data_IF_450787007927
#
_entry.id   IF_450787007927
#
_cell.length_a   1.000
_cell.length_b   1.000
_cell.length_c   1.000
_cell.angle_alpha   90.00
_cell.angle_beta   90.00
_cell.angle_gamma   90.00
#
_symmetry.space_group_name_H-M   'P 1'
#
loop_
_entity.id
_entity.type
_entity.pdbx_description
1 polymer ?
#
# COMPACT_ATOMS: atom_id res chain seq x y z
N UNK A 1 -31.14 -15.88 10.50
CA UNK A 1 -29.89 -15.22 10.08
C UNK A 1 -29.56 -14.45 9.92
N UNK A 2 -28.91 -14.04 11.03
CA UNK A 2 -27.93 -12.87 11.82
C UNK A 2 -27.32 -12.21 10.47
N UNK A 3 -27.71 -10.76 10.00
CA UNK A 3 -27.30 -10.37 9.13
C UNK A 3 -25.53 -10.05 9.99
N UNK A 4 -24.12 -9.78 9.53
CA UNK A 4 -23.35 -9.19 10.12
C UNK A 4 -23.40 -7.78 10.46
N UNK A 5 -23.44 -7.23 11.64
CA UNK A 5 -23.51 -5.59 11.69
C UNK A 5 -22.42 -5.22 11.07
N UNK A 6 -23.05 -4.24 10.00
CA UNK A 6 -22.02 -3.49 8.87
C UNK A 6 -20.68 -2.97 9.75
N UNK A 7 -19.89 -3.33 9.87
CA UNK A 7 -18.59 -2.85 10.28
C UNK A 7 -17.76 -1.45 10.06
N UNK A 8 -18.40 -0.46 10.34
CA UNK A 8 -17.52 1.06 10.33
C UNK A 8 -16.61 1.06 9.42
N UNK A 9 -16.03 1.60 8.66
CA UNK A 9 -14.90 1.42 7.63
C UNK A 9 -13.82 2.13 8.55
N UNK A 10 -12.59 1.66 8.61
CA UNK A 10 -11.46 1.87 9.58
C UNK A 10 -11.04 3.32 8.74
N UNK A 11 -10.67 3.47 7.35
CA UNK A 11 -10.19 4.14 6.59
C UNK A 11 -11.45 4.39 5.18
N UNK A 12 -11.74 5.94 5.30
CA UNK A 12 -12.62 6.27 3.83
C UNK A 12 -11.86 7.02 3.06
N UNK A 13 -11.09 7.43 1.91
CA UNK A 13 -10.60 8.20 0.82
C UNK A 13 -10.99 7.81 -0.08
N UNK A 14 -10.85 9.18 -0.96
CA UNK A 14 -10.84 9.08 -2.52
C UNK A 14 -9.55 9.43 -3.10
N UNK A 15 -9.57 8.11 -4.64
CA UNK A 15 -8.46 8.05 -5.03
C UNK A 15 -8.27 8.58 -5.93
N UNK A 16 -7.48 9.88 -6.65
CA UNK A 16 -7.45 10.53 -7.94
C UNK A 16 -6.25 10.29 -7.92
N UNK A 17 -6.24 11.05 -9.42
CA UNK A 17 -4.54 11.15 -10.27
C UNK A 17 -3.66 10.10 -10.28
N UNK A 18 -4.19 8.90 -10.52
CA UNK A 18 -3.12 7.36 -10.25
C UNK A 18 -2.15 7.76 -11.55
N UNK A 19 -1.21 7.16 -11.68
CA UNK A 19 0.01 7.08 -12.21
C UNK A 19 0.77 5.71 -12.25
N UNK A 20 0.84 5.03 -12.55
CA UNK A 20 1.82 3.65 -12.71
C UNK A 20 2.73 4.11 -13.84
N UNK A 21 4.05 3.53 -13.37
CA UNK A 21 5.06 3.27 -13.93
C UNK A 21 5.47 1.63 -13.62
N UNK A 22 5.62 1.20 -15.25
CA UNK A 22 6.27 -0.48 -14.66
C UNK A 22 7.82 -0.32 -15.49
N UNK A 23 8.70 -0.98 -14.65
CA UNK A 23 10.12 -1.22 -15.23
C UNK A 23 10.39 -3.19 -15.05
N UNK A 24 11.25 -3.28 -16.18
CA UNK A 24 11.20 -5.07 -16.18
C UNK A 24 12.68 -4.51 -15.33
N UNK A 25 12.99 -5.68 -14.42
CA UNK A 25 13.77 -5.62 -13.77
C UNK A 25 14.43 -7.08 -13.40
N UNK A 26 15.74 -7.08 -13.17
CA UNK A 26 16.52 -8.54 -13.00
C UNK A 26 15.48 -9.33 -11.93
N UNK A 27 14.96 -10.37 -11.62
CA UNK A 27 14.35 -10.99 -10.38
C UNK A 27 15.33 -11.33 -9.46
N UNK A 28 16.73 -11.19 -9.42
CA UNK A 28 17.71 -11.58 -8.51
C UNK A 28 17.31 -9.89 -7.25
N UNK A 29 17.32 -9.24 -7.52
CA UNK A 29 17.59 -7.82 -7.17
C UNK A 29 16.28 -8.02 -6.35
N UNK A 30 15.00 -8.68 -6.54
CA UNK A 30 13.59 -8.54 -5.71
C UNK A 30 14.09 -10.10 -4.52
N UNK A 31 14.51 -11.06 -4.84
CA UNK A 31 14.70 -12.24 -4.34
C UNK A 31 14.75 -11.73 -2.79
N UNK A 32 15.81 -10.75 -2.20
CA UNK A 32 15.71 -10.49 -0.67
C UNK A 32 14.21 -10.32 -0.12
N UNK A 33 13.50 -9.21 -1.02
CA UNK A 33 12.11 -9.44 -0.09
C UNK A 33 10.91 -9.62 -0.57
N UNK A 34 11.63 -11.30 -1.20
CA UNK A 34 10.03 -12.14 -1.17
C UNK A 34 10.06 -12.67 -0.33
N UNK A 35 8.58 -11.96 0.25
CA UNK A 35 8.02 -13.08 1.46
C UNK A 35 8.28 -14.64 1.61
N UNK A 36 8.40 -15.41 2.67
CA UNK A 36 8.33 -16.83 2.50
C UNK A 36 7.13 -17.32 2.20
N UNK A 37 6.92 -18.69 1.51
CA UNK A 37 6.00 -19.37 0.88
C UNK A 37 5.47 -18.65 -0.67
N UNK A 38 5.71 -17.52 -1.19
CA UNK A 38 5.77 -16.67 -2.35
C UNK A 38 6.71 -16.87 -3.07
N UNK A 39 6.33 -16.98 -4.90
CA UNK A 39 7.22 -16.88 -5.71
C UNK A 39 7.05 -14.97 -6.75
N UNK A 40 8.36 -15.15 -7.07
CA UNK A 40 7.57 -13.73 -7.84
C UNK A 40 6.97 -14.46 -9.30
N UNK A 41 6.19 -13.66 -9.48
CA UNK A 41 5.27 -13.17 -10.46
C UNK A 41 5.73 -12.65 -11.66
N UNK A 42 5.95 -13.63 -13.29
CA UNK A 42 6.51 -12.79 -14.40
C UNK A 42 5.46 -13.11 -15.05
N UNK A 43 5.17 -11.64 -15.94
CA UNK A 43 4.44 -11.44 -16.55
C UNK A 43 5.10 -12.08 -18.15
N UNK A 44 4.86 -12.84 -18.90
CA UNK A 44 5.70 -13.33 -20.49
C UNK A 44 7.00 -13.54 -20.47
N UNK A 45 7.46 -14.18 -18.84
CA UNK A 45 9.13 -14.52 -19.04
C UNK A 45 9.67 -13.11 -18.74
N UNK A 46 9.00 -11.89 -18.06
CA UNK A 46 9.41 -10.76 -17.32
C UNK A 46 8.85 -10.14 -16.37
N UNK A 47 9.92 -9.79 -15.25
CA UNK A 47 9.82 -9.42 -14.11
C UNK A 47 9.74 -8.25 -13.94
N UNK A 48 8.84 -7.56 -13.74
CA UNK A 48 8.36 -5.91 -13.37
C UNK A 48 8.68 -5.52 -11.62
N UNK A 49 8.96 -4.44 -11.62
CA UNK A 49 8.42 -3.55 -10.43
C UNK A 49 8.04 -2.29 -11.24
N UNK A 50 6.93 -2.04 -9.99
CA UNK A 50 6.34 -0.66 -10.20
C UNK A 50 6.25 0.68 -9.11
N UNK A 51 6.53 1.64 -9.40
CA UNK A 51 6.16 3.23 -9.06
C UNK A 51 4.94 3.18 -9.58
N UNK A 52 3.77 3.47 -7.94
CA UNK A 52 2.61 3.70 -8.05
C UNK A 52 2.74 4.64 -7.61
N UNK A 53 2.24 6.07 -8.22
CA UNK A 53 1.82 7.01 -7.46
C UNK A 53 0.52 7.30 -7.67
N UNK A 54 -0.44 8.08 -6.87
CA UNK A 54 -2.05 8.29 -6.31
C UNK A 54 -2.43 9.70 -5.50
N UNK A 55 -2.87 9.95 -5.30
CA UNK A 55 -3.43 11.30 -4.20
C UNK A 55 -4.64 10.89 -3.92
N UNK A 56 -4.22 10.31 -2.28
CA UNK A 56 -5.34 10.72 -1.58
C UNK A 56 -6.47 12.09 -1.19
N UNK A 57 -7.75 12.12 -1.42
CA UNK A 57 -8.67 13.04 -1.12
C UNK A 57 -9.45 12.48 -0.01
N UNK A 58 -10.38 13.85 0.46
CA UNK A 58 -10.79 13.94 1.89
C UNK A 58 -10.52 12.09 2.84
N UNK A 59 -9.67 11.93 3.10
CA UNK A 59 -9.15 10.86 4.25
C UNK A 59 -9.74 11.15 5.71
N UNK A 60 -10.66 10.07 5.81
CA UNK A 60 -11.28 10.21 7.11
C UNK A 60 -11.24 8.85 7.92
N UNK A 61 -10.09 8.86 9.04
CA UNK A 61 -10.11 7.40 9.88
C UNK A 61 -11.36 7.30 10.84
N UNK A 62 -12.21 6.27 11.11
CA UNK A 62 -13.33 5.76 11.72
C UNK A 62 -13.95 7.43 11.58
N UNK A 63 -14.43 7.48 10.33
CA UNK A 63 -15.40 9.19 9.67
C UNK A 63 -14.98 10.43 10.02
N UNK A 64 -13.72 10.18 11.01
CA UNK A 64 -13.12 11.52 11.21
C UNK A 64 -12.37 12.04 10.39
N UNK A 65 -12.30 13.31 9.81
CA UNK A 65 -11.60 14.02 9.04
C UNK A 65 -9.88 14.05 9.98
N UNK A 66 -9.18 13.63 8.91
CA UNK A 66 -7.73 14.45 9.60
C UNK A 66 -7.84 15.63 9.33
N UNK A 67 -7.02 16.29 10.36
CA UNK A 67 -6.81 18.04 10.41
C UNK A 67 -5.48 17.97 9.84
N UNK A 68 -5.38 18.74 8.27
CA UNK A 68 -4.10 19.20 7.76
C UNK A 68 -3.85 17.84 7.00
N UNK A 69 -4.46 16.70 6.82
CA UNK A 69 -4.20 15.21 6.06
C UNK A 69 -4.68 14.93 5.50
N UNK A 70 -6.41 15.45 5.35
CA UNK A 70 -7.39 14.79 4.88
C UNK A 70 -6.74 14.50 3.00
N UNK A 71 -5.53 15.43 2.20
CA UNK A 71 -5.29 14.92 1.15
C UNK A 71 -3.97 14.59 1.30
N UNK A 72 -3.35 13.72 0.69
CA UNK A 72 -1.43 13.65 0.65
C UNK A 72 -1.48 12.56 -0.69
N UNK A 73 -0.06 12.74 -1.01
CA UNK A 73 -0.25 11.78 -1.97
C UNK A 73 0.72 10.53 -1.78
N UNK A 74 0.84 9.70 -2.31
CA UNK A 74 0.98 7.99 -2.12
C UNK A 74 1.63 7.48 -3.29
N UNK A 75 3.18 7.10 -3.23
CA UNK A 75 4.17 6.61 -4.10
C UNK A 75 4.07 5.52 -3.46
N UNK A 76 4.18 4.48 -4.32
CA UNK A 76 4.61 2.38 -4.19
C UNK A 76 5.52 2.14 -4.93
N UNK A 77 6.40 1.71 -4.51
CA UNK A 77 7.15 1.40 -4.77
C UNK A 77 6.90 -0.69 -4.45
N UNK A 78 6.42 -1.48 -5.54
CA UNK A 78 6.01 -2.43 -5.13
C UNK A 78 6.79 -3.47 -6.37
N UNK A 79 6.48 -4.80 -6.04
CA UNK A 79 6.79 -5.72 -7.24
C UNK A 79 5.41 -6.81 -7.04
N UNK A 80 5.39 -7.85 -8.10
CA UNK A 80 4.76 -8.81 -8.16
C UNK A 80 5.10 -10.29 -7.90
N UNK A 81 3.79 -10.69 -6.80
CA UNK A 81 4.33 -12.19 -6.51
C UNK A 81 3.12 -12.71 -6.30
N UNK A 82 3.03 -14.53 -6.67
CA UNK A 82 2.05 -15.68 -6.74
C UNK A 82 2.20 -16.99 -5.61
N UNK A 83 1.15 -17.12 -5.03
CA UNK A 83 1.38 -18.24 -3.71
C UNK A 83 0.35 -19.24 -4.45
N UNK A 84 0.83 -20.29 -4.14
CA UNK A 84 0.44 -22.45 -4.59
C UNK A 84 -0.90 -22.20 -3.57
N UNK A 85 -2.10 -21.30 -3.38
CA UNK A 85 -2.87 -22.43 -2.33
C UNK A 85 -3.68 -23.63 -2.51
N UNK A 86 -4.31 -23.59 -1.57
CA UNK A 86 -5.26 -24.90 -1.73
C UNK A 86 -6.63 -24.79 -3.35
N UNK A 87 -6.81 -24.06 -2.94
CA UNK A 87 -7.79 -23.72 -4.09
C UNK A 87 -6.55 -23.17 -5.60
N UNK A 88 -5.72 -23.16 -5.65
CA UNK A 88 -4.73 -22.97 -6.63
C UNK A 88 -3.61 -21.10 -6.78
N UNK A 89 -3.58 -20.94 -8.01
CA UNK A 89 -2.31 -20.07 -7.66
C UNK A 89 -3.23 -18.69 -7.33
N UNK A 90 -2.79 -18.00 -6.41
CA UNK A 90 -3.14 -16.52 -5.77
C UNK A 90 -2.06 -15.47 -6.32
N UNK A 91 -2.37 -14.41 -6.93
CA UNK A 91 -1.69 -12.76 -7.06
C UNK A 91 -1.94 -11.81 -5.93
N UNK A 92 -0.24 -11.16 -5.65
CA UNK A 92 -0.34 -10.32 -4.63
C UNK A 92 0.92 -9.25 -5.41
N UNK A 93 1.41 -8.46 -4.20
CA UNK A 93 2.05 -7.10 -4.39
C UNK A 93 2.62 -7.39 -2.94
N UNK A 94 4.03 -6.94 -3.05
CA UNK A 94 4.96 -6.80 -2.23
C UNK A 94 5.24 -5.03 -2.33
N UNK A 95 4.89 -4.70 -1.22
CA UNK A 95 5.52 -3.43 -1.28
C UNK A 95 7.20 -3.55 -0.48
N UNK A 96 8.09 -2.62 -1.12
CA UNK A 96 9.13 -2.38 -1.26
C UNK A 96 9.54 -1.23 0.06
N UNK A 97 8.79 0.07 -0.34
CA UNK A 97 8.41 1.41 0.08
C UNK A 97 7.38 1.68 -0.37
N UNK A 98 6.32 1.97 0.80
CA UNK A 98 5.57 3.28 0.68
C UNK A 98 6.09 4.84 1.09
N UNK A 99 6.40 5.70 -0.08
CA UNK A 99 6.35 6.98 0.25
C UNK A 99 5.04 8.24 0.34
N UNK A 100 4.94 8.23 1.52
CA UNK A 100 3.66 9.49 1.54
C UNK A 100 4.71 10.78 2.25
N UNK A 101 4.50 11.94 2.26
CA UNK A 101 4.71 13.11 2.71
C UNK A 101 4.93 13.10 4.16
N UNK A 102 6.21 13.05 4.70
CA UNK A 102 6.78 13.66 6.06
C UNK A 102 5.67 13.75 6.97
N UNK A 103 4.56 15.16 6.54
CA UNK A 103 3.69 15.75 7.40
C UNK A 103 2.59 14.47 7.76
N UNK A 104 2.33 13.84 6.67
CA UNK A 104 1.46 12.39 6.93
C UNK A 104 2.05 11.66 7.67
N UNK A 105 3.11 11.37 8.01
CA UNK A 105 4.24 10.55 9.14
C UNK A 105 4.18 11.29 10.14
N UNK A 106 4.24 12.17 10.47
CA UNK A 106 4.40 12.69 11.64
C UNK A 106 3.30 12.94 12.26
N UNK A 107 2.29 12.96 11.78
CA UNK A 107 0.60 13.31 12.51
C UNK A 107 0.21 11.73 12.44
N UNK A 108 0.71 10.66 11.70
CA UNK A 108 -0.21 9.72 11.88
C UNK A 108 0.54 8.77 13.10
N UNK A 109 2.17 9.24 13.46
CA UNK A 109 2.86 8.99 14.57
C UNK A 109 1.97 9.68 16.00
N UNK A 110 1.87 11.08 15.77
CA UNK A 110 1.61 11.86 16.83
C UNK A 110 -0.14 10.99 17.31
N UNK A 111 -0.78 9.99 16.65
CA UNK A 111 -2.12 10.26 16.74
C UNK A 111 -2.27 8.68 16.80
N UNK A 112 -1.68 8.01 16.72
CA UNK A 112 -1.47 6.35 16.87
C UNK A 112 -0.14 6.36 17.57
N UNK A 113 1.11 7.18 18.11
CA UNK A 113 1.66 6.26 19.16
C UNK A 113 1.98 7.12 20.14
N UNK A 114 1.38 8.28 20.36
CA UNK A 114 1.38 9.13 21.21
C UNK A 114 2.87 9.11 21.70
N UNK A 115 3.81 9.68 21.06
CA UNK A 115 5.48 10.06 20.93
C UNK A 115 5.67 11.50 20.99
N UNK A 116 6.28 12.13 21.94
CA UNK A 116 6.58 13.83 21.87
C UNK A 116 7.71 13.78 20.94
N UNK A 117 7.25 14.23 19.45
CA UNK A 117 8.46 14.53 18.69
C UNK A 117 8.23 16.98 19.50
N UNK A 118 9.57 17.09 19.94
CA UNK A 118 10.24 18.02 20.19
C UNK A 118 10.86 18.59 18.80
N UNK A 119 10.34 19.84 18.61
CA UNK A 119 10.87 20.47 17.12
C UNK A 119 12.43 21.11 17.51
#
# INVERSE_FOLDING_TARGET
>A
MVEPEKASPFLTAEWRHLMMLNYEIDPAVLEPFVPNGTEIDDWEGRTYCSVVGFLFLKTRVLGFPIPFHQDFEEVNLRFYVRYKGKEGWRRGVVFIKELVPRFAIAWTARVFYNENYQS
#
